data_IF_210156677274
#
_entry.id   IF_210156677274
#
_cell.length_a   1.000
_cell.length_b   1.000
_cell.length_c   1.000
_cell.angle_alpha   90.00
_cell.angle_beta   90.00
_cell.angle_gamma   90.00
#
_symmetry.space_group_name_H-M   'P 1'
#
loop_
_entity.id
_entity.type
_entity.pdbx_description
1 polymer ?
#
# COMPACT_ATOMS: atom_id res chain seq x y z
N UNK A 1 -5.90 -14.50 4.82
CA UNK A 1 -6.66 -15.06 3.55
C UNK A 1 -6.23 -16.44 3.26
N UNK A 2 -7.31 -16.98 2.67
CA UNK A 2 -6.63 -18.32 1.88
C UNK A 2 -6.07 -18.06 0.85
N UNK A 3 -4.66 -18.62 0.26
CA UNK A 3 -4.01 -18.55 -0.90
C UNK A 3 -3.04 -17.09 -0.55
N UNK A 4 -3.08 -16.29 0.13
CA UNK A 4 -2.03 -15.09 0.73
C UNK A 4 -0.83 -15.89 1.39
N UNK A 5 0.57 -15.81 0.56
CA UNK A 5 2.03 -15.99 1.52
C UNK A 5 2.00 -14.44 2.29
N UNK A 6 2.00 -15.21 3.53
CA UNK A 6 2.95 -13.68 4.17
C UNK A 6 3.86 -13.86 4.23
N UNK A 7 4.69 -12.19 4.15
CA UNK A 7 6.07 -11.38 4.14
C UNK A 7 6.15 -10.94 4.89
N UNK A 8 7.40 -11.21 5.87
CA UNK A 8 7.68 -10.16 6.42
C UNK A 8 8.18 -8.60 6.15
N UNK A 9 8.00 -7.94 6.82
CA UNK A 9 8.25 -5.82 6.71
C UNK A 9 9.64 -6.05 6.63
N UNK A 10 10.58 -7.21 6.35
CA UNK A 10 11.84 -6.40 6.21
C UNK A 10 12.12 -7.32 4.35
N UNK A 11 10.95 -7.70 3.97
CA UNK A 11 11.00 -8.93 2.52
C UNK A 11 10.07 -7.92 1.78
N UNK A 12 9.51 -7.31 2.28
CA UNK A 12 8.42 -5.88 1.82
C UNK A 12 9.10 -5.03 1.56
N UNK A 13 10.09 -4.75 2.71
CA UNK A 13 10.81 -3.19 2.24
C UNK A 13 11.72 -3.25 0.93
N UNK A 14 12.31 -4.63 1.09
CA UNK A 14 13.02 -5.11 -0.27
C UNK A 14 12.67 -4.89 -0.96
N UNK A 15 11.72 -5.45 -1.66
CA UNK A 15 10.35 -5.65 -2.87
C UNK A 15 10.27 -4.27 -2.49
N UNK A 16 9.66 -3.11 -2.07
CA UNK A 16 9.47 -1.74 -2.72
C UNK A 16 10.61 -1.43 -3.06
N UNK A 17 11.89 -1.35 -2.25
CA UNK A 17 13.01 -0.41 -2.73
C UNK A 17 14.15 -1.30 -3.97
N UNK A 18 13.74 -2.04 -4.43
CA UNK A 18 14.08 -2.75 -5.47
C UNK A 18 13.37 -2.29 -6.23
N UNK A 19 11.92 -2.45 -6.31
CA UNK A 19 11.41 -1.79 -6.90
C UNK A 19 11.29 -0.69 -7.87
N UNK A 20 11.72 0.70 -6.92
CA UNK A 20 12.04 2.00 -7.15
C UNK A 20 13.56 1.69 -7.91
N UNK A 21 14.61 0.96 -7.10
CA UNK A 21 15.33 1.43 -7.88
C UNK A 21 15.85 1.00 -9.30
N UNK A 22 14.93 -0.21 -9.52
CA UNK A 22 14.48 -0.45 -11.00
C UNK A 22 13.75 0.50 -11.63
N UNK A 23 13.51 1.31 -11.13
CA UNK A 23 12.70 2.24 -12.34
C UNK A 23 11.10 2.25 -11.76
N UNK A 24 10.78 1.71 -11.19
CA UNK A 24 9.54 1.67 -11.07
C UNK A 24 8.99 2.48 -10.13
N UNK A 25 7.86 3.20 -10.22
CA UNK A 25 7.73 4.60 -9.91
C UNK A 25 5.97 3.88 -9.47
N UNK A 26 4.77 3.41 -9.92
CA UNK A 26 3.55 3.29 -9.39
C UNK A 26 3.75 2.52 -9.27
N UNK A 27 2.47 2.78 -8.10
CA UNK A 27 2.03 1.51 -6.99
C UNK A 27 0.70 2.05 -6.58
N UNK A 28 -0.07 0.53 -6.88
CA UNK A 28 -1.21 0.62 -6.09
C UNK A 28 -1.61 -0.12 -5.16
N UNK A 29 -2.01 0.79 -4.37
CA UNK A 29 -2.57 0.15 -2.92
C UNK A 29 -4.06 0.53 -2.33
N UNK A 30 -4.22 -0.34 -0.88
CA UNK A 30 -5.91 0.32 -0.75
C UNK A 30 -5.85 0.01 1.09
N UNK A 31 -6.55 0.53 1.89
CA UNK A 31 -6.63 0.19 3.27
C UNK A 31 -7.19 -1.08 3.63
N UNK A 32 -7.93 -1.68 2.41
CA UNK A 32 -7.77 -3.07 2.57
C UNK A 32 -6.86 -4.24 2.44
N UNK A 33 -5.76 -3.26 1.83
CA UNK A 33 -4.38 -4.61 1.05
C UNK A 33 -3.44 -4.84 2.68
N UNK A 34 -3.74 -5.10 4.01
CA UNK A 34 -3.33 -5.75 4.67
C UNK A 34 -2.52 -3.97 5.08
N UNK A 35 -1.15 -4.31 5.24
CA UNK A 35 -0.05 -3.04 5.81
C UNK A 35 0.32 -2.37 4.55
N UNK A 36 -0.32 -2.42 3.40
CA UNK A 36 0.38 -1.76 1.98
C UNK A 36 0.42 -0.53 1.88
N UNK A 37 -0.55 0.40 2.51
CA UNK A 37 -0.24 1.90 2.25
C UNK A 37 0.53 2.17 3.82
N UNK A 38 0.98 1.31 4.83
CA UNK A 38 1.72 1.41 6.00
C UNK A 38 3.30 1.31 5.43
N UNK A 39 3.35 0.32 4.67
CA UNK A 39 5.01 -0.11 4.10
C UNK A 39 5.27 0.94 3.28
N UNK A 40 4.33 1.40 2.28
CA UNK A 40 5.01 2.56 1.57
C UNK A 40 5.25 3.95 1.66
N UNK A 41 4.08 3.79 2.92
CA UNK A 41 4.74 5.00 4.18
C UNK A 41 6.15 4.94 4.55
N UNK A 42 6.54 4.26 5.15
CA UNK A 42 7.96 3.95 5.76
C UNK A 42 8.89 3.77 4.67
N UNK A 43 8.81 4.04 3.80
CA UNK A 43 10.13 4.16 2.23
C UNK A 43 10.95 5.40 2.79
N UNK A 44 11.95 5.32 3.09
CA UNK A 44 13.13 6.69 3.15
C UNK A 44 12.46 7.42 1.98
N UNK A 45 12.63 9.01 2.81
CA UNK A 45 12.02 10.66 2.33
C UNK A 45 12.43 10.19 0.72
N UNK A 46 13.51 10.03 0.42
CA UNK A 46 14.05 10.15 -1.16
C UNK A 46 13.35 8.71 -2.12
N UNK A 47 13.10 8.00 -1.55
CA UNK A 47 12.47 6.97 -1.85
C UNK A 47 10.83 7.52 -2.86
N UNK A 48 10.19 8.31 -0.85
CA UNK A 48 8.45 7.99 -1.37
C UNK A 48 8.26 9.02 -2.69
N UNK A 49 9.77 10.15 -2.31
CA UNK A 49 9.56 11.16 -3.42
C UNK A 49 9.10 10.61 -4.80
N UNK A 50 9.58 9.54 -5.06
CA UNK A 50 9.61 8.80 -6.18
C UNK A 50 8.52 7.77 -7.21
N UNK A 51 7.49 7.62 -5.80
CA UNK A 51 6.57 6.88 -5.46
C UNK A 51 5.12 7.47 -6.05
N UNK A 52 4.55 6.96 -7.42
CA UNK A 52 3.17 7.84 -7.76
C UNK A 52 2.11 6.82 -7.52
N UNK A 53 1.27 7.35 -6.17
CA UNK A 53 0.52 6.00 -5.58
C UNK A 53 -0.99 6.19 -6.39
N UNK A 54 -1.29 5.16 -6.65
CA UNK A 54 -2.91 5.01 -6.86
C UNK A 54 -3.51 4.24 -5.59
N UNK A 55 -4.31 4.73 -4.59
CA UNK A 55 -4.96 3.86 -3.49
C UNK A 55 -6.40 3.77 -3.86
N UNK A 56 -7.31 2.81 -3.03
CA UNK A 56 -8.33 2.98 -2.94
C UNK A 56 -9.28 3.28 -1.88
N UNK A 57 -10.20 3.33 -2.18
CA UNK A 57 -11.69 3.67 -0.56
C UNK A 57 -13.00 3.31 -1.16
N UNK A 58 -13.64 2.62 -0.14
CA UNK A 58 -14.83 2.98 0.07
C UNK A 58 -15.20 1.28 0.23
N UNK A 59 -14.13 0.22 0.61
CA UNK A 59 -14.76 -1.29 0.52
C UNK A 59 -14.54 -0.88 2.47
N UNK A 60 -15.34 -1.44 3.12
CA UNK A 60 -15.47 -1.35 5.06
C UNK A 60 -14.98 -3.01 4.50
N UNK A 61 -14.81 -3.26 6.10
CA UNK A 61 -14.51 -4.97 6.38
C UNK A 61 -15.54 -5.83 6.57
N UNK A 62 -16.84 -5.18 6.46
CA UNK A 62 -18.12 -5.99 6.43
C UNK A 62 -18.74 -6.05 4.91
N UNK A 63 -17.81 -5.63 3.49
CA UNK A 63 -18.24 -5.62 2.63
C UNK A 63 -18.81 -4.18 1.91
N UNK A 64 -19.38 -3.68 3.05
CA UNK A 64 -20.45 -2.63 2.36
C UNK A 64 -19.46 -1.59 2.04
N UNK A 65 -20.43 -1.04 1.01
CA UNK A 65 -19.92 0.56 0.60
C UNK A 65 -20.19 1.53 1.38
N UNK A 66 -19.07 2.23 1.46
CA UNK A 66 -19.06 3.68 2.88
C UNK A 66 -18.49 4.71 1.56
N UNK A 67 -18.65 5.84 1.44
CA UNK A 67 -17.73 7.03 1.11
C UNK A 67 -18.55 8.50 1.72
N UNK A 68 -18.86 8.25 3.28
CA UNK A 68 -18.93 9.09 4.38
C UNK A 68 -17.77 10.15 4.38
N UNK A 69 -17.79 10.96 5.15
CA UNK A 69 -16.46 11.93 4.92
C UNK A 69 -15.58 11.41 6.21
N UNK A 70 -16.45 10.93 7.37
CA UNK A 70 -15.63 10.22 8.46
C UNK A 70 -14.69 8.83 7.57
N UNK A 71 -15.00 7.99 7.00
CA UNK A 71 -14.49 7.25 6.02
C UNK A 71 -13.15 7.88 5.39
N UNK A 72 -13.20 8.77 4.72
CA UNK A 72 -12.45 9.01 3.34
C UNK A 72 -11.28 10.27 4.04
N UNK A 73 -11.56 10.43 6.04
CA UNK A 73 -10.45 11.91 5.99
C UNK A 73 -10.02 10.93 7.48
#
# INVERSE_FOLDING_TARGET
MPGVKPITKAEAMRILETALDGGINFFDTSDGYGAAEELLGELPQEKKKQAFLATKAGLMDSGERCFSQDYLI
#
